data_IF_680788512840
#
_entry.id   IF_680788512840
#
_cell.length_a   1.000
_cell.length_b   1.000
_cell.length_c   1.000
_cell.angle_alpha   90.00
_cell.angle_beta   90.00
_cell.angle_gamma   90.00
#
_symmetry.space_group_name_H-M   'P 1'
#
loop_
_entity.id
_entity.type
_entity.pdbx_description
1 polymer ?
#
# COMPACT_ATOMS: atom_id res chain seq x y z
N UNK A 1 -3.16 12.37 -0.46
CA UNK A 1 -2.54 10.61 -0.52
C UNK A 1 -3.37 10.15 -0.34
N UNK A 2 -2.96 8.89 -0.93
CA UNK A 2 -4.60 7.70 -0.67
C UNK A 2 -3.44 6.59 -0.59
N UNK A 3 -4.11 5.37 0.67
CA UNK A 3 -3.84 3.64 0.77
C UNK A 3 -5.27 3.13 0.51
N UNK A 4 -4.60 1.99 -0.12
CA UNK A 4 -6.04 1.07 0.25
C UNK A 4 -5.02 -0.18 0.09
N UNK A 5 -6.26 -0.81 1.06
CA UNK A 5 -5.67 -2.82 1.02
C UNK A 5 -6.65 -3.39 0.30
N UNK A 6 -6.81 -3.96 -0.97
CA UNK A 6 -7.72 -5.36 -1.47
C UNK A 6 -6.96 -6.58 -1.60
N UNK A 7 -7.69 -7.31 -1.89
CA UNK A 7 -7.27 -8.95 -2.78
C UNK A 7 -7.33 -9.32 -4.09
N UNK A 8 -8.23 -8.17 -4.92
CA UNK A 8 -8.22 -8.09 -6.13
C UNK A 8 -8.29 -7.35 -7.01
N UNK A 9 -7.21 -7.04 -7.91
CA UNK A 9 -7.06 -6.64 -9.01
C UNK A 9 -6.99 -4.72 -8.60
N UNK A 10 -5.89 -3.87 -9.13
CA UNK A 10 -6.12 -2.82 -9.55
C UNK A 10 -7.08 -2.10 -10.33
N UNK A 11 -7.46 -3.16 -11.27
CA UNK A 11 -8.56 -2.85 -12.06
C UNK A 11 -10.05 -2.78 -11.27
N UNK A 12 -9.96 -3.44 -10.77
CA UNK A 12 -11.31 -3.15 -9.55
C UNK A 12 -10.98 -1.56 -9.39
N UNK A 13 -9.76 -1.11 -8.20
CA UNK A 13 -10.17 0.03 -7.58
C UNK A 13 -9.74 1.37 -8.62
N UNK A 14 -9.26 0.98 -10.07
CA UNK A 14 -9.39 1.83 -11.22
C UNK A 14 -10.94 1.87 -11.96
N UNK A 15 -11.52 0.61 -12.06
CA UNK A 15 -12.48 0.92 -12.07
C UNK A 15 -13.95 2.22 -10.77
N UNK A 16 -13.28 1.51 -9.88
CA UNK A 16 -14.47 2.22 -8.73
C UNK A 16 -14.17 3.86 -8.98
N UNK A 17 -12.61 4.13 -9.24
CA UNK A 17 -12.30 5.47 -9.69
C UNK A 17 -12.96 6.38 -11.05
N UNK A 18 -12.97 5.64 -11.98
CA UNK A 18 -13.50 5.63 -12.85
C UNK A 18 -15.04 5.93 -12.65
N UNK A 19 -16.16 5.26 -11.63
CA UNK A 19 -17.03 5.33 -11.65
C UNK A 19 -17.59 6.51 -11.02
N UNK A 20 -16.78 6.89 -10.27
CA UNK A 20 -16.87 8.34 -9.61
C UNK A 20 -16.32 9.55 -10.22
N UNK A 21 -15.62 9.63 -11.01
CA UNK A 21 -15.38 10.82 -12.27
C UNK A 21 -13.97 10.67 -11.59
N UNK A 22 -12.75 9.78 -11.09
CA UNK A 22 -11.58 10.27 -10.60
C UNK A 22 -10.72 9.69 -11.60
N UNK A 23 -10.84 9.90 -12.96
CA UNK A 23 -9.56 9.39 -13.80
C UNK A 23 -8.30 9.43 -13.79
N UNK A 24 -7.84 11.08 -13.21
CA UNK A 24 -6.58 11.19 -12.97
C UNK A 24 -5.36 10.90 -11.99
N UNK A 25 -6.35 10.31 -11.16
CA UNK A 25 -5.77 9.63 -9.91
C UNK A 25 -4.41 7.93 -10.13
N UNK A 26 -3.72 8.31 -10.00
CA UNK A 26 -2.19 6.77 -10.52
C UNK A 26 -2.70 6.53 -9.56
N UNK A 27 -3.03 4.82 -9.92
CA UNK A 27 -2.97 3.89 -8.69
C UNK A 27 -1.80 3.44 -8.84
N UNK A 28 -1.10 3.15 -8.05
CA UNK A 28 0.60 2.38 -8.15
C UNK A 28 0.67 1.24 -6.92
N UNK A 29 0.52 -0.16 -7.41
CA UNK A 29 0.60 -1.27 -6.52
C UNK A 29 1.86 -1.29 -6.12
N UNK A 30 1.90 -1.13 -4.87
CA UNK A 30 2.78 -1.28 -3.83
C UNK A 30 4.02 -2.49 -4.14
N UNK A 31 3.31 -3.69 -4.28
CA UNK A 31 4.08 -5.11 -4.38
C UNK A 31 4.81 -5.18 -5.63
N UNK A 32 4.94 -4.08 -6.59
CA UNK A 32 5.88 -3.92 -7.73
C UNK A 32 6.87 -2.64 -8.07
N UNK A 33 7.27 -2.44 -6.79
CA UNK A 33 7.71 -1.36 -7.05
C UNK A 33 8.89 -1.84 -5.76
N UNK A 34 9.68 -1.11 -6.08
CA UNK A 34 11.29 -1.61 -5.17
C UNK A 34 10.85 -1.08 -3.46
N UNK A 35 12.13 -1.00 -2.92
CA UNK A 35 11.85 -0.86 -1.17
C UNK A 35 12.19 0.22 -0.62
N UNK A 36 13.08 0.82 -1.75
CA UNK A 36 13.20 2.21 -1.83
C UNK A 36 12.06 3.38 -1.77
N UNK A 37 12.62 4.81 -0.79
CA UNK A 37 11.43 5.54 -0.59
C UNK A 37 10.70 5.96 -1.93
N UNK A 38 9.62 6.07 -1.84
CA UNK A 38 7.78 6.09 -2.76
C UNK A 38 8.08 7.71 -3.56
N UNK A 39 8.97 8.30 -2.76
CA UNK A 39 9.12 10.16 -3.17
C UNK A 39 10.48 9.97 -3.68
N UNK A 40 11.35 9.09 -3.42
CA UNK A 40 12.76 9.53 -4.03
C UNK A 40 12.72 9.65 -5.58
N UNK A 41 13.97 10.31 -6.32
CA UNK A 41 14.20 10.45 -7.71
C UNK A 41 13.63 9.07 -8.58
N UNK A 42 14.17 8.31 -8.27
CA UNK A 42 13.86 7.05 -8.89
C UNK A 42 12.35 6.10 -9.23
N UNK A 43 11.78 6.53 -8.49
CA UNK A 43 10.21 6.01 -7.90
C UNK A 43 9.80 7.31 -8.32
N UNK A 44 9.57 8.70 -7.54
CA UNK A 44 8.88 9.50 -8.48
C UNK A 44 7.49 9.50 -7.85
N UNK A 45 6.83 8.80 -6.87
CA UNK A 45 5.39 8.73 -6.46
C UNK A 45 5.43 10.11 -5.23
N UNK A 46 4.68 11.05 -5.52
CA UNK A 46 4.57 12.14 -5.04
C UNK A 46 3.00 12.31 -4.47
N UNK A 47 2.46 11.62 -5.41
CA UNK A 47 0.62 12.17 -5.06
C UNK A 47 0.40 10.74 -5.86
N UNK A 48 -1.06 10.44 -5.11
CA UNK A 48 -1.75 9.62 -5.88
C UNK A 48 -2.46 8.44 -5.12
N UNK A 49 -2.55 7.45 -5.58
CA UNK A 49 -3.04 6.02 -4.65
C UNK A 49 -2.09 4.90 -4.37
N UNK A 50 -1.54 4.39 -3.30
CA UNK A 50 -0.73 3.27 -2.81
C UNK A 50 -1.69 2.04 -2.79
N UNK A 51 -1.80 1.35 -3.85
CA UNK A 51 -2.78 0.00 -3.22
C UNK A 51 -1.48 -1.29 -2.83
N UNK A 52 -1.91 -1.77 -1.94
CA UNK A 52 -1.29 -2.64 -0.92
C UNK A 52 -2.24 -3.75 -0.97
N UNK A 53 -1.29 -4.85 -0.37
CA UNK A 53 -2.26 -6.06 -0.41
C UNK A 53 -2.20 -6.48 0.70
N UNK A 54 -3.14 -7.06 2.23
CA UNK A 54 -2.97 -7.52 3.25
C UNK A 54 -1.26 -8.12 3.71
N UNK A 55 -0.88 -9.51 2.43
CA UNK A 55 0.22 -9.98 2.36
C UNK A 55 1.30 -9.08 2.51
N UNK A 56 1.33 -7.98 1.51
CA UNK A 56 2.49 -7.22 1.50
C UNK A 56 2.47 -6.17 2.16
N UNK A 57 1.63 -5.76 3.43
CA UNK A 57 1.64 -4.68 4.27
C UNK A 57 3.04 -5.14 5.13
N UNK A 58 3.02 -6.79 5.55
CA UNK A 58 3.75 -7.23 6.45
C UNK A 58 4.90 -7.90 5.89
N UNK A 59 5.45 -7.58 4.48
CA UNK A 59 6.38 -7.94 3.91
C UNK A 59 7.49 -7.23 4.24
N UNK A 60 8.88 -7.56 3.96
CA UNK A 60 9.80 -7.24 4.25
C UNK A 60 11.12 -7.41 3.38
N UNK A 61 11.62 -6.60 2.90
CA UNK A 61 13.16 -6.47 2.17
C UNK A 61 13.91 -7.98 3.46
N UNK A 62 15.20 -8.08 2.35
CA UNK A 62 16.08 -9.24 3.26
C UNK A 62 17.45 -8.23 4.28
N UNK A 63 17.27 -7.31 3.83
CA UNK A 63 18.17 -5.91 4.93
C UNK A 63 17.00 -5.50 5.83
N UNK A 64 15.52 -6.04 5.77
CA UNK A 64 14.89 -5.50 6.91
C UNK A 64 13.82 -4.22 7.02
N UNK A 65 13.87 -3.58 5.65
CA UNK A 65 13.17 -2.76 5.42
C UNK A 65 11.53 -3.23 5.41
N UNK A 66 10.74 -2.92 5.91
CA UNK A 66 9.49 -3.23 5.87
C UNK A 66 8.50 -2.37 5.30
N UNK A 67 7.41 -2.91 4.12
CA UNK A 67 6.49 -2.45 3.65
C UNK A 67 5.62 -1.20 4.12
N UNK A 68 4.97 -1.64 5.81
CA UNK A 68 4.85 -0.61 6.30
C UNK A 68 5.53 0.52 6.61
N UNK A 69 7.09 0.52 7.14
CA UNK A 69 8.02 1.44 7.11
C UNK A 69 8.15 2.62 5.49
N UNK A 70 8.04 2.00 4.84
CA UNK A 70 7.86 2.44 3.36
C UNK A 70 6.88 3.34 3.57
N UNK A 71 5.72 2.93 3.57
CA UNK A 71 4.36 3.86 3.81
C UNK A 71 4.47 4.83 4.46
N UNK A 72 4.50 4.27 5.85
CA UNK A 72 4.64 5.40 7.07
C UNK A 72 5.74 6.96 6.29
N UNK A 73 6.75 6.25 6.03
CA UNK A 73 7.99 7.19 5.46
C UNK A 73 7.04 8.13 4.05
N UNK A 74 6.34 7.41 3.42
CA UNK A 74 5.68 8.17 2.42
C UNK A 74 4.59 8.93 2.93
N UNK A 75 4.05 8.84 3.69
CA UNK A 75 2.82 9.37 4.01
C UNK A 75 3.39 10.64 4.96
N UNK A 76 4.75 11.09 5.61
CA UNK A 76 5.13 11.65 6.34
C UNK A 76 4.48 11.91 7.80
N UNK A 77 4.96 12.71 8.74
CA UNK A 77 4.94 13.50 9.80
C UNK A 77 3.07 14.41 9.92
N UNK A 78 3.29 14.97 8.59
CA UNK A 78 2.04 16.04 8.04
C UNK A 78 1.14 15.42 6.96
N UNK A 79 0.77 14.34 7.28
CA UNK A 79 -0.34 13.01 6.01
C UNK A 79 -1.71 13.67 6.25
N UNK A 80 -1.78 14.47 5.36
CA UNK A 80 -3.41 14.96 4.78
C UNK A 80 -4.39 14.08 4.01
N UNK A 81 -3.52 13.04 3.80
CA UNK A 81 -4.14 11.82 3.02
C UNK A 81 -5.16 10.72 3.61
N UNK A 82 -6.35 9.95 3.00
CA UNK A 82 -6.55 9.04 3.91
C UNK A 82 -5.93 7.75 3.29
N UNK A 83 -6.57 6.89 4.35
CA UNK A 83 -5.85 5.68 4.78
C UNK A 83 -7.43 4.65 4.56
N UNK A 84 -7.32 3.57 3.72
CA UNK A 84 -8.54 3.25 3.87
C UNK A 84 -8.33 1.13 3.90
N UNK A 85 -9.08 0.63 4.69
CA UNK A 85 -8.78 -0.57 4.85
C UNK A 85 -10.21 -1.14 4.29
N UNK A 86 -9.59 -1.96 3.01
CA UNK A 86 -11.11 -3.17 2.52
C UNK A 86 -11.02 -3.91 2.94
N UNK A 87 -12.11 -4.84 3.20
CA UNK A 87 -11.97 -6.55 3.38
C UNK A 87 -11.60 -6.27 4.85
N UNK A 88 -11.43 -5.84 5.86
CA UNK A 88 -10.61 -5.33 6.84
C UNK A 88 -11.00 -7.00 8.01
N UNK A 89 -11.69 -7.71 7.83
CA UNK A 89 -12.21 -8.91 8.20
C UNK A 89 -11.00 -9.76 7.93
N UNK A 90 -10.12 -10.14 6.85
CA UNK A 90 -8.86 -10.86 6.21
C UNK A 90 -7.89 -10.62 7.47
N UNK A 91 -7.75 -9.09 7.91
CA UNK A 91 -6.83 -8.97 8.50
C UNK A 91 -6.56 -9.75 9.90
N UNK A 92 -7.34 -10.65 9.92
CA UNK A 92 -7.20 -11.79 11.61
C UNK A 92 -6.08 -12.40 11.31
N UNK A 93 -6.04 -12.74 9.95
CA UNK A 93 -4.52 -14.09 9.94
C UNK A 93 -3.37 -13.32 9.65
N UNK A 94 -3.12 -12.01 9.69
CA UNK A 94 -1.91 -11.63 9.49
C UNK A 94 -0.29 -11.35 11.13
N UNK A 95 -1.17 -11.26 11.79
CA UNK A 95 -0.14 -12.00 12.53
C UNK A 95 -0.08 -13.12 13.15
N UNK A 96 0.96 -13.86 12.54
CA UNK A 96 1.49 -15.27 13.24
C UNK A 96 1.39 -15.36 14.63
N UNK A 97 0.35 -16.35 14.97
CA UNK A 97 0.49 -16.90 16.60
C UNK A 97 2.01 -16.97 16.45
N UNK A 98 2.05 -16.07 17.89
CA UNK A 98 3.29 -16.51 18.77
C UNK A 98 3.42 -17.65 19.05
N UNK A 99 4.74 -18.19 18.05
CA UNK A 99 4.84 -19.20 18.18
C UNK A 99 5.30 -20.25 17.20
N UNK A 100 5.04 -19.74 15.75
CA UNK A 100 5.44 -20.20 14.32
C UNK A 100 6.58 -19.43 14.05
N UNK A 101 7.77 -20.35 14.58
CA UNK A 101 8.90 -20.48 13.82
C UNK A 101 9.54 -20.84 12.29
N UNK A 102 9.73 -19.83 11.21
CA UNK A 102 10.04 -20.55 9.83
C UNK A 102 10.81 -22.20 9.73
#
# INVERSE_FOLDING_TARGET
RWVSVGSDLKYDARRDLDDVGAKCVQVHPLNKLPYSKLDSKAIGIKNGVIFVTYSSLIASSERGRSRLQQLVQWCGHEFDGLIVFDECHKAKNLIPDAGSQP
#
